data_IF_354884887711
#
_entry.id   IF_354884887711
#
_cell.length_a   1.000
_cell.length_b   1.000
_cell.length_c   1.000
_cell.angle_alpha   90.00
_cell.angle_beta   90.00
_cell.angle_gamma   90.00
#
_symmetry.space_group_name_H-M   'P 1'
#
loop_
_entity.id
_entity.type
_entity.pdbx_description
1 polymer ?
#
# COMPACT_ATOMS: atom_id res chain seq x y z
N UNK A 1 -1.47 6.86 20.69
CA UNK A 1 -1.85 8.06 19.86
C UNK A 1 -0.69 8.00 18.62
N UNK A 2 0.13 7.03 18.38
CA UNK A 2 0.97 7.27 17.45
C UNK A 2 -0.05 6.32 15.88
N UNK A 3 -0.87 5.48 16.46
CA UNK A 3 -1.45 4.60 15.46
C UNK A 3 -2.15 5.52 14.58
N UNK A 4 -3.42 6.57 15.59
CA UNK A 4 -3.72 7.21 14.38
C UNK A 4 -3.33 8.53 13.73
N UNK A 5 -2.30 8.89 13.87
CA UNK A 5 -1.24 9.60 13.18
C UNK A 5 -0.51 8.54 12.24
N UNK A 6 -0.16 7.66 11.76
CA UNK A 6 0.37 6.98 10.86
C UNK A 6 -1.14 6.35 9.83
N UNK A 7 -2.07 6.06 10.61
CA UNK A 7 -3.44 5.65 9.23
C UNK A 7 -3.84 7.35 8.64
N UNK A 8 -3.82 8.22 9.89
CA UNK A 8 -3.75 9.35 8.82
C UNK A 8 -3.21 9.71 7.83
N UNK A 9 -1.62 9.68 7.77
CA UNK A 9 -0.45 9.86 7.27
C UNK A 9 -0.32 9.21 5.83
N UNK A 10 -0.75 7.43 6.20
CA UNK A 10 -0.96 6.54 4.94
C UNK A 10 -1.90 6.77 3.90
N UNK A 11 -3.33 7.16 4.93
CA UNK A 11 -4.28 7.94 3.68
C UNK A 11 -3.81 8.75 3.22
N UNK A 12 -3.00 10.13 3.14
CA UNK A 12 -2.79 10.86 2.57
C UNK A 12 -2.22 10.89 1.27
N UNK A 13 -0.59 9.84 1.78
CA UNK A 13 0.19 9.23 1.20
C UNK A 13 -0.66 8.30 -0.02
N UNK A 14 -1.03 7.12 0.27
CA UNK A 14 -2.18 6.56 -0.74
C UNK A 14 -3.09 7.40 -1.55
N UNK A 15 -3.56 8.33 -1.40
CA UNK A 15 -3.99 9.62 -2.46
C UNK A 15 -3.17 10.34 -2.99
N UNK A 16 -1.93 10.63 -2.68
CA UNK A 16 -0.63 11.33 -3.18
C UNK A 16 -0.08 10.94 -4.42
N UNK A 17 -0.15 9.46 -3.91
CA UNK A 17 0.73 8.16 -5.07
C UNK A 17 -0.29 8.16 -5.95
N UNK A 18 -1.55 8.01 -5.78
CA UNK A 18 -2.60 7.53 -6.70
C UNK A 18 -2.91 8.31 -7.53
N UNK A 19 -2.57 9.73 -7.36
CA UNK A 19 -2.92 10.66 -8.70
C UNK A 19 -1.34 11.41 -9.06
N UNK A 20 -0.07 10.25 -8.63
CA UNK A 20 1.34 10.45 -8.84
C UNK A 20 1.93 11.88 -8.93
N UNK A 21 1.20 12.91 -7.41
CA UNK A 21 1.77 14.14 -7.21
C UNK A 21 3.00 14.02 -6.13
N UNK A 22 3.15 12.93 -5.25
CA UNK A 22 3.98 12.46 -4.04
C UNK A 22 3.17 13.48 -3.02
N UNK A 23 4.54 14.21 -2.67
CA UNK A 23 4.42 15.27 -1.13
C UNK A 23 3.60 16.51 -1.69
N UNK A 24 3.69 17.06 -2.99
CA UNK A 24 2.92 17.72 -2.96
C UNK A 24 1.51 17.83 -2.58
N UNK A 25 0.80 16.91 -2.96
CA UNK A 25 -0.54 16.41 -2.63
C UNK A 25 -0.97 15.74 -1.12
N UNK A 26 0.39 15.70 -0.74
CA UNK A 26 0.08 15.19 1.21
C UNK A 26 -0.80 15.96 1.62
N UNK A 27 -1.30 17.55 1.51
CA UNK A 27 -1.88 18.34 2.05
C UNK A 27 -3.28 18.34 1.47
N UNK A 28 -3.09 17.92 0.27
CA UNK A 28 -4.69 17.51 0.02
C UNK A 28 -5.84 16.84 0.46
N UNK A 29 -6.90 17.15 0.52
CA UNK A 29 -7.95 16.37 0.60
C UNK A 29 -8.57 15.94 -0.65
N UNK A 30 -8.97 14.17 -0.95
CA UNK A 30 -9.37 13.82 -2.01
C UNK A 30 -10.81 14.15 -2.05
N UNK A 31 -10.72 14.51 -3.13
CA UNK A 31 -12.12 15.46 -3.50
C UNK A 31 -13.32 14.28 -4.03
N UNK A 32 -14.60 14.69 -3.50
CA UNK A 32 -15.18 14.18 -4.22
C UNK A 32 -15.16 12.95 -5.32
N UNK A 33 -15.44 11.66 -5.23
CA UNK A 33 -15.62 10.35 -6.40
C UNK A 33 -13.97 9.76 -5.61
N UNK A 34 -13.26 9.76 -4.44
CA UNK A 34 -12.22 9.30 -4.34
C UNK A 34 -12.47 8.40 -3.20
N UNK A 35 -12.11 7.20 -3.39
CA UNK A 35 -12.41 6.34 -1.41
C UNK A 35 -11.04 5.82 -1.50
N UNK A 36 -10.39 6.14 -0.20
CA UNK A 36 -9.65 5.83 0.48
C UNK A 36 -9.70 4.47 1.59
N UNK A 37 -9.23 3.64 1.45
CA UNK A 37 -9.42 2.41 2.89
C UNK A 37 -8.53 2.16 3.28
N UNK A 38 -8.23 2.02 4.50
CA UNK A 38 -7.42 1.41 5.19
C UNK A 38 -6.97 -0.04 5.09
N UNK A 39 -5.83 -0.57 5.14
CA UNK A 39 -5.60 -2.04 5.06
C UNK A 39 -4.86 -2.38 6.37
N UNK A 40 -5.62 -3.59 6.75
CA UNK A 40 -5.02 -4.24 7.67
C UNK A 40 -3.45 -5.20 7.74
N UNK A 41 -2.60 -4.50 7.93
CA UNK A 41 -1.51 -5.27 7.72
C UNK A 41 -1.08 -6.17 8.92
N UNK A 42 -1.45 -5.96 9.63
CA UNK A 42 -1.24 -6.38 11.05
C UNK A 42 -0.57 -5.55 12.13
N UNK A 43 -0.17 -5.88 13.71
CA UNK A 43 0.35 -4.97 14.97
C UNK A 43 1.71 -4.01 14.09
N UNK A 44 2.12 -2.74 14.41
CA UNK A 44 2.67 -2.06 14.22
C UNK A 44 2.95 -1.65 12.64
N UNK A 45 1.91 -1.65 12.03
CA UNK A 45 1.62 -1.20 10.50
C UNK A 45 0.48 -0.46 9.84
N UNK A 46 0.75 0.14 9.33
CA UNK A 46 -0.35 0.82 8.67
C UNK A 46 -0.20 1.05 7.13
N UNK A 47 -1.58 1.10 7.12
CA UNK A 47 -1.28 0.63 5.07
C UNK A 47 -2.74 1.27 4.79
N UNK A 48 -2.91 1.71 3.72
CA UNK A 48 -3.80 2.77 2.93
C UNK A 48 -4.12 2.03 1.64
N UNK A 49 -5.52 2.62 0.67
CA UNK A 49 -5.65 2.45 -0.80
C UNK A 49 -6.61 3.44 -1.32
N UNK A 50 -5.73 4.29 -2.12
CA UNK A 50 -6.75 5.19 -2.95
C UNK A 50 -7.17 5.16 -3.95
N UNK A 51 -8.30 4.80 -4.35
CA UNK A 51 -8.93 4.54 -5.64
C UNK A 51 -10.22 5.95 -6.18
N UNK A 52 -10.02 5.88 -7.19
CA UNK A 52 -11.01 6.86 -8.18
C UNK A 52 -12.14 6.19 -8.40
N UNK A 53 -13.65 7.06 -8.06
CA UNK A 53 -14.88 6.66 -8.72
C UNK A 53 -14.99 5.27 -10.05
N UNK A 54 -15.68 4.02 -9.51
CA UNK A 54 -15.48 3.00 -10.36
C UNK A 54 -15.06 1.94 -9.88
N UNK A 55 -13.76 1.94 -9.45
CA UNK A 55 -13.20 0.65 -8.94
C UNK A 55 -14.41 0.25 -8.01
N UNK A 56 -15.05 -0.72 -8.21
CA UNK A 56 -15.83 -1.67 -7.39
C UNK A 56 -15.46 -2.60 -6.15
N UNK A 57 -14.13 -3.10 -6.31
CA UNK A 57 -13.92 -3.83 -5.38
C UNK A 57 -12.28 -4.26 -5.27
N UNK A 58 -11.43 -2.87 -4.82
CA UNK A 58 -10.75 -3.07 -3.76
C UNK A 58 -10.08 -4.25 -3.15
N UNK A 59 -9.42 -5.98 -3.94
CA UNK A 59 -9.54 -7.05 -3.31
C UNK A 59 -8.15 -7.19 -2.94
N UNK A 60 -7.59 -7.30 -1.76
CA UNK A 60 -6.24 -7.64 -1.23
C UNK A 60 -5.67 -8.71 -1.53
N UNK A 61 -4.54 -9.15 -2.33
CA UNK A 61 -4.02 -10.38 -2.74
C UNK A 61 -3.12 -10.82 -1.85
N UNK A 62 -2.94 -11.88 -1.45
CA UNK A 62 -1.71 -12.36 -0.58
C UNK A 62 -0.55 -12.68 -1.48
N UNK A 63 0.43 -11.57 -1.75
CA UNK A 63 1.85 -12.38 -1.99
C UNK A 63 2.18 -13.28 -1.67
N UNK A 64 2.41 -14.42 -2.35
CA UNK A 64 3.27 -15.67 -2.13
C UNK A 64 4.59 -15.37 -2.25
N UNK A 65 5.58 -15.91 -1.51
CA UNK A 65 7.18 -15.65 -2.09
C UNK A 65 7.03 -16.40 -3.15
N UNK A 66 7.68 -16.08 -4.28
CA UNK A 66 8.36 -17.11 -5.22
C UNK A 66 9.10 -18.35 -3.93
N UNK A 67 8.71 -19.80 -4.74
CA UNK A 67 9.46 -20.52 -4.47
C UNK A 67 10.97 -20.22 -4.93
N UNK A 68 11.82 -19.80 -3.57
CA UNK A 68 13.27 -19.85 -4.26
C UNK A 68 13.72 -21.43 -4.30
N UNK A 69 13.44 -21.31 -6.04
CA UNK A 69 14.00 -22.88 -6.51
C UNK A 69 15.54 -23.05 -6.18
N UNK A 70 15.21 -24.51 -5.65
CA UNK A 70 17.08 -24.88 -5.23
C UNK A 70 17.96 -25.02 -6.33
N UNK A 71 18.46 -24.29 -6.90
CA UNK A 71 19.30 -23.93 -8.25
C UNK A 71 20.85 -22.75 -7.68
N UNK A 72 20.62 -22.27 -6.53
CA UNK A 72 21.76 -22.01 -5.96
C UNK A 72 22.80 -22.95 -5.76
N UNK A 73 22.24 -24.12 -5.97
CA UNK A 73 22.92 -25.44 -5.09
C UNK A 73 24.71 -26.32 -5.98
N UNK A 74 24.65 -25.79 -7.20
CA UNK A 74 25.66 -25.58 -8.19
C UNK A 74 26.23 -24.64 -8.33
N UNK A 75 26.89 -23.92 -6.84
CA UNK A 75 28.24 -23.34 -6.89
C UNK A 75 29.07 -23.55 -5.51
N UNK A 76 29.27 -24.52 -5.30
CA UNK A 76 30.58 -25.42 -4.67
C UNK A 76 30.57 -26.64 -3.99
N UNK A 77 31.37 -26.74 -5.14
CA UNK A 77 32.20 -28.33 -4.56
C UNK A 77 32.36 -28.64 -6.69
N UNK A 78 33.47 -28.16 -7.37
CA UNK A 78 34.04 -29.68 -7.73
C UNK A 78 35.52 -28.87 -8.87
#
# INVERSE_FOLDING_TARGET
MHETFFALWTAREAYAKAIGRGLDAMRDTPPAGWTVRQLALGPGYAGAVAVEHGAEAVRCWHWREPLRDARDVIDQGH
#
